data_IF_249743995297
#
_entry.id   IF_249743995297
#
_cell.length_a   1.000
_cell.length_b   1.000
_cell.length_c   1.000
_cell.angle_alpha   90.00
_cell.angle_beta   90.00
_cell.angle_gamma   90.00
#
_symmetry.space_group_name_H-M   'P 1'
#
loop_
_entity.id
_entity.type
_entity.pdbx_description
1 polymer ?
#
# COMPACT_ATOMS: atom_id res chain seq x y z
N UNK A 1 -3.51 -19.35 12.43
CA UNK A 1 -2.44 -18.12 11.55
C UNK A 1 -1.21 -18.11 11.35
N UNK A 2 -1.09 -17.31 9.87
CA UNK A 2 0.70 -17.59 9.98
C UNK A 2 1.05 -16.28 10.25
N UNK A 3 0.97 -15.64 11.69
CA UNK A 3 2.05 -14.09 12.12
C UNK A 3 3.21 -14.07 11.20
N UNK A 4 4.05 -14.83 11.18
CA UNK A 4 5.11 -14.77 9.96
C UNK A 4 5.10 -14.26 8.86
N UNK A 5 3.88 -14.62 7.86
CA UNK A 5 3.59 -13.95 7.01
C UNK A 5 2.21 -12.69 7.42
N UNK A 6 1.87 -11.98 7.74
CA UNK A 6 1.03 -11.37 8.25
C UNK A 6 1.72 -10.19 8.61
N UNK A 7 2.99 -10.43 9.52
CA UNK A 7 3.93 -9.38 9.78
C UNK A 7 4.62 -8.54 8.52
N UNK A 8 5.07 -9.52 7.75
CA UNK A 8 5.45 -9.43 6.13
C UNK A 8 4.47 -8.19 5.21
N UNK A 9 3.14 -9.05 5.04
CA UNK A 9 1.92 -7.76 4.76
C UNK A 9 1.81 -6.23 5.36
N UNK A 10 2.07 -6.28 6.47
CA UNK A 10 2.27 -5.21 7.32
C UNK A 10 3.15 -4.90 6.73
N UNK A 11 4.38 -4.85 6.73
CA UNK A 11 5.94 -4.22 6.75
C UNK A 11 5.40 -3.88 5.11
N UNK A 12 4.84 -4.44 4.17
CA UNK A 12 4.84 -4.58 2.95
C UNK A 12 3.95 -2.78 2.48
N UNK A 13 2.27 -3.34 3.52
CA UNK A 13 1.62 -2.08 3.25
C UNK A 13 2.66 -0.86 3.61
N UNK A 14 3.13 -0.62 4.94
CA UNK A 14 3.93 0.80 5.09
C UNK A 14 4.59 1.25 4.60
N UNK A 15 5.47 0.27 4.03
CA UNK A 15 6.42 0.73 2.12
C UNK A 15 5.57 0.96 1.32
N UNK A 16 4.46 0.50 1.37
CA UNK A 16 3.56 1.32 -0.08
C UNK A 16 3.15 3.01 0.36
N UNK A 17 2.46 2.66 1.56
CA UNK A 17 2.02 3.92 1.55
C UNK A 17 3.07 5.31 2.14
N UNK A 18 4.41 4.67 2.28
CA UNK A 18 5.54 5.60 2.27
C UNK A 18 5.90 6.53 1.05
N UNK A 19 5.59 5.69 0.15
CA UNK A 19 6.16 5.31 -1.21
C UNK A 19 4.87 6.54 -2.17
N UNK A 20 3.80 6.30 -1.81
CA UNK A 20 2.46 7.10 -1.95
C UNK A 20 2.41 8.48 -1.42
N UNK A 21 3.24 8.51 -0.09
CA UNK A 21 3.21 9.80 0.43
C UNK A 21 4.37 10.51 -0.02
N UNK A 22 5.89 10.20 -0.23
CA UNK A 22 6.49 10.78 -1.15
C UNK A 22 6.25 11.36 -3.04
N UNK A 23 5.30 10.19 -2.88
CA UNK A 23 4.66 10.73 -4.80
C UNK A 23 3.54 11.66 -4.12
N UNK A 24 3.04 11.66 -3.46
CA UNK A 24 1.93 12.97 -3.21
C UNK A 24 2.95 14.01 -2.74
N UNK A 25 3.69 14.36 -1.78
CA UNK A 25 4.70 15.16 -2.02
C UNK A 25 5.49 16.12 -2.80
N UNK A 26 6.00 15.27 -4.02
CA UNK A 26 7.00 15.65 -5.17
C UNK A 26 5.83 16.50 -5.77
N UNK A 27 4.44 15.72 -5.91
CA UNK A 27 3.40 16.87 -6.57
C UNK A 27 2.77 17.53 -5.95
N UNK A 28 3.03 18.23 -4.72
CA UNK A 28 2.63 19.33 -4.19
C UNK A 28 3.47 20.16 -4.48
N UNK A 29 4.30 20.47 -5.51
CA UNK A 29 5.06 21.70 -5.64
C UNK A 29 4.96 22.12 -7.27
N UNK A 30 4.25 21.36 -7.75
CA UNK A 30 4.19 21.62 -9.28
C UNK A 30 4.79 21.60 -10.23
N UNK A 31 4.79 20.70 -10.85
CA UNK A 31 5.66 20.43 -12.49
C UNK A 31 4.32 19.21 -12.61
N UNK A 32 3.72 19.89 -14.11
CA UNK A 32 2.74 19.26 -14.33
C UNK A 32 3.13 17.51 -15.10
N UNK A 33 3.56 16.58 -14.67
CA UNK A 33 3.74 15.25 -15.16
C UNK A 33 2.71 14.57 -15.04
N UNK A 34 2.05 14.00 -16.31
CA UNK A 34 1.14 13.14 -16.26
C UNK A 34 0.95 12.58 -15.52
N UNK A 35 0.34 12.21 -14.48
CA UNK A 35 0.03 10.64 -13.82
C UNK A 35 0.23 9.77 -14.55
N UNK A 36 1.40 9.27 -14.05
CA UNK A 36 2.18 8.31 -15.11
C UNK A 36 0.84 6.96 -14.63
N UNK A 37 0.21 6.65 -13.67
CA UNK A 37 -0.34 5.28 -12.92
C UNK A 37 -0.06 5.07 -11.52
N UNK A 38 1.30 5.76 -10.74
CA UNK A 38 1.64 4.93 -9.86
C UNK A 38 0.90 5.60 -9.06
N UNK A 39 0.46 6.50 -8.82
CA UNK A 39 -0.55 6.83 -7.60
C UNK A 39 -1.43 5.93 -7.26
N UNK A 40 -2.15 5.68 -8.41
CA UNK A 40 -3.17 4.13 -8.80
C UNK A 40 -3.08 3.13 -8.08
N UNK A 41 -1.64 2.93 -8.84
CA UNK A 41 -1.49 0.89 -8.90
C UNK A 41 -0.52 1.44 -6.95
N UNK A 42 0.20 2.15 -6.60
CA UNK A 42 0.16 2.40 -5.01
C UNK A 42 -1.37 1.88 -4.67
N UNK A 43 -1.89 2.79 -4.34
CA UNK A 43 -3.45 2.81 -3.76
C UNK A 43 -4.15 1.25 -4.01
N UNK A 44 -4.03 0.73 -5.22
CA UNK A 44 -4.87 -0.54 -5.78
C UNK A 44 -4.01 -1.57 -4.59
N UNK A 45 -2.34 -1.49 -4.66
CA UNK A 45 -1.62 -2.36 -3.92
C UNK A 45 -2.22 -2.67 -2.61
N UNK A 46 -2.08 -1.66 -2.06
CA UNK A 46 -2.45 -0.90 -0.62
C UNK A 46 -3.65 -1.82 -0.82
N UNK A 47 -4.36 -1.42 -1.24
CA UNK A 47 -6.08 -2.01 -1.12
C UNK A 47 -6.29 -3.83 -0.91
N UNK A 48 -5.83 -4.34 -1.74
CA UNK A 48 -5.48 -5.43 -2.17
C UNK A 48 -4.59 -5.94 -0.77
N UNK A 49 -3.78 -5.65 -0.42
CA UNK A 49 -3.62 -5.99 1.02
C UNK A 49 -3.75 -5.77 2.11
N UNK A 50 -4.62 -4.72 2.05
CA UNK A 50 -5.45 -4.42 3.24
C UNK A 50 -6.50 -5.05 3.75
N UNK A 51 -7.12 -6.32 1.81
CA UNK A 51 -8.11 -7.10 2.25
C UNK A 51 -7.47 -8.19 2.95
N UNK A 52 -5.83 -8.65 1.97
CA UNK A 52 -5.70 -10.11 2.79
C UNK A 52 -5.11 -10.11 3.97
N UNK A 53 -4.82 -8.76 4.37
CA UNK A 53 -4.53 -8.80 6.31
C UNK A 53 -5.92 -8.77 6.76
N UNK A 54 -7.22 -8.42 6.36
CA UNK A 54 -8.39 -8.47 6.72
C UNK A 54 -8.91 -9.76 6.94
N UNK A 55 -8.99 -10.25 5.89
CA UNK A 55 -9.06 -11.77 5.54
C UNK A 55 -7.85 -12.80 6.48
N UNK A 56 -6.89 -12.36 6.57
CA UNK A 56 -6.36 -13.33 7.28
C UNK A 56 -6.69 -13.18 9.30
N UNK A 57 -7.00 -11.58 9.50
CA UNK A 57 -7.54 -11.71 10.87
C UNK A 57 -8.41 -12.02 11.36
N UNK A 58 -9.51 -12.60 9.81
CA UNK A 58 -10.56 -12.94 10.26
C UNK A 58 -10.46 -14.60 9.93
N UNK A 59 -10.08 -14.62 9.68
CA UNK A 59 -9.66 -16.60 9.19
C UNK A 59 -9.82 -17.09 10.71
N UNK A 60 -10.54 -17.70 11.05
CA UNK A 60 -10.40 -18.75 12.20
C UNK A 60 -9.37 -19.53 12.43
N UNK A 61 -8.59 -19.66 13.30
CA UNK A 61 -7.43 -20.37 13.21
C UNK A 61 -7.58 -21.91 13.26
#
# INVERSE_FOLDING_TARGET
>A
MNYAYLRRLYARRAELEAKLELHDARYCFGEEEVEDGTQIDLRQRIEEISEEIAALEHSPG
#
